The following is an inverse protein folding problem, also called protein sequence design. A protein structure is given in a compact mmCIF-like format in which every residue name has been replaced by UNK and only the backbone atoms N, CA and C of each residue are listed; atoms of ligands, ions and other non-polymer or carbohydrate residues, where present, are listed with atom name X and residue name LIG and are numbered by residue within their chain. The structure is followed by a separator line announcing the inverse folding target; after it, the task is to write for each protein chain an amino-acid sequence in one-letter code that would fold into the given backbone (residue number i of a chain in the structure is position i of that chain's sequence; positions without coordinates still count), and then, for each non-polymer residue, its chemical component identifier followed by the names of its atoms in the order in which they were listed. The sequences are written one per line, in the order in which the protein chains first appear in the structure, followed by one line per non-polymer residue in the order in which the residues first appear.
data_IF_681805551865
#
_entry.id   IF_681805551865
#
_cell.length_a   1.000
_cell.length_b   1.000
_cell.length_c   1.000
_cell.angle_alpha   90.00
_cell.angle_beta   90.00
_cell.angle_gamma   90.00
#
_symmetry.space_group_name_H-M   'P 1'
#
loop_
_entity.id
_entity.type
_entity.pdbx_description
1 polymer ?
#
# COMPACT_ATOMS: atom_id res chain seq x y z
N UNK A 1 5.37 -13.29 2.99
CA UNK A 1 4.37 -13.12 1.72
C UNK A 1 4.49 -14.57 0.77
N UNK A 2 4.29 -15.52 0.19
CA UNK A 2 2.74 -15.86 -0.29
C UNK A 2 2.96 -16.13 -1.37
N UNK A 3 2.53 -17.39 -2.25
CA UNK A 3 2.70 -18.37 -3.65
C UNK A 3 1.57 -17.80 -4.17
N UNK A 4 1.77 -17.14 -5.54
CA UNK A 4 0.70 -16.66 -6.33
C UNK A 4 0.36 -18.00 -7.32
N UNK A 5 -0.64 -18.49 -7.45
CA UNK A 5 -0.92 -18.97 -8.48
C UNK A 5 -1.93 -18.40 -9.46
N UNK A 6 -2.33 -18.04 -10.64
CA UNK A 6 -3.32 -17.79 -11.63
C UNK A 6 -3.47 -18.74 -11.86
N UNK A 7 -5.18 -18.77 -12.38
CA UNK A 7 -6.07 -20.34 -13.02
C UNK A 7 -6.32 -19.79 -13.84
N UNK A 8 -6.14 -19.81 -15.12
CA UNK A 8 -7.26 -19.80 -16.30
C UNK A 8 -8.15 -21.31 -16.01
N UNK A 9 -9.18 -20.96 -16.32
CA UNK A 9 -10.29 -21.83 -16.08
C UNK A 9 -10.31 -23.27 -16.58
N UNK A 10 -10.38 -24.21 -15.52
CA UNK A 10 -10.27 -25.42 -15.38
C UNK A 10 -10.82 -26.11 -16.83
N UNK A 11 -9.63 -26.85 -17.00
CA UNK A 11 -9.83 -27.84 -18.67
C UNK A 11 -8.69 -27.38 -19.44
N UNK A 12 -8.32 -25.75 -19.96
CA UNK A 12 -7.64 -25.29 -20.90
C UNK A 12 -6.73 -24.13 -20.58
N UNK A 13 -6.01 -23.43 -19.27
CA UNK A 13 -5.44 -22.44 -18.99
C UNK A 13 -4.52 -22.70 -18.36
N UNK A 14 -3.49 -21.93 -18.53
CA UNK A 14 -2.12 -21.92 -18.56
C UNK A 14 -1.90 -20.94 -16.78
N UNK A 15 -1.36 -21.97 -15.76
CA UNK A 15 -1.03 -21.71 -14.61
C UNK A 15 0.45 -20.93 -14.43
N UNK A 16 0.14 -19.55 -13.92
CA UNK A 16 1.64 -18.63 -13.50
C UNK A 16 1.77 -18.60 -12.36
N UNK A 17 3.07 -18.82 -11.83
CA UNK A 17 3.41 -19.11 -10.45
C UNK A 17 4.66 -17.24 -10.39
N UNK A 18 4.04 -17.10 -9.69
CA UNK A 18 4.74 -15.27 -9.82
C UNK A 18 5.04 -15.45 -7.73
N UNK A 19 6.25 -15.44 -7.43
CA UNK A 19 7.32 -15.31 -6.72
C UNK A 19 7.80 -13.62 -6.30
N UNK A 20 6.68 -13.13 -5.11
CA UNK A 20 6.60 -11.85 -5.68
C UNK A 20 8.04 -11.22 -4.69
N UNK A 21 9.19 -10.44 -5.07
CA UNK A 21 10.09 -10.08 -3.85
C UNK A 21 9.48 -8.71 -3.38
N UNK A 22 10.15 -8.21 -2.00
CA UNK A 22 9.98 -6.89 -1.56
C UNK A 22 8.42 -6.40 -1.28
N UNK A 23 7.73 -7.64 -0.70
CA UNK A 23 6.47 -7.13 -0.20
C UNK A 23 6.19 -6.23 1.15
N UNK A 24 7.15 -6.66 2.04
CA UNK A 24 7.39 -5.67 3.18
C UNK A 24 7.33 -4.21 3.03
N UNK A 25 8.44 -3.51 2.29
CA UNK A 25 8.58 -2.38 0.95
C UNK A 25 7.44 -1.73 0.58
N UNK A 26 6.57 -2.93 0.23
CA UNK A 26 5.26 -2.29 -0.41
C UNK A 26 5.33 -1.74 -2.16
N UNK A 27 6.86 -2.67 -2.43
CA UNK A 27 6.86 -1.98 -4.29
C UNK A 27 7.10 -3.09 -4.87
N UNK A 28 7.25 -4.49 -4.52
CA UNK A 28 7.44 -5.21 -5.31
C UNK A 28 6.03 -5.65 -6.08
N UNK A 29 5.56 -6.01 -5.81
CA UNK A 29 4.10 -6.17 -6.57
C UNK A 29 3.67 -5.21 -7.96
N UNK A 30 4.05 -3.95 -7.69
CA UNK A 30 4.00 -2.77 -8.24
C UNK A 30 5.21 -2.73 -9.66
N UNK A 31 6.40 -3.48 -9.12
CA UNK A 31 7.46 -3.28 -10.32
C UNK A 31 6.76 -4.44 -11.20
N UNK A 32 6.55 -5.63 -10.95
CA UNK A 32 6.33 -7.11 -11.45
C UNK A 32 5.20 -6.77 -12.47
N UNK A 33 4.59 -6.30 -11.68
CA UNK A 33 3.12 -5.27 -12.69
C UNK A 33 3.51 -4.29 -14.12
N UNK A 34 4.21 -3.93 -13.44
CA UNK A 34 5.01 -2.58 -14.57
C UNK A 34 5.75 -3.35 -15.70
N UNK A 35 6.02 -4.45 -15.06
CA UNK A 35 7.19 -5.61 -16.27
C UNK A 35 6.69 -6.63 -16.73
N UNK A 36 5.07 -6.45 -16.71
CA UNK A 36 4.51 -7.47 -17.92
C UNK A 36 3.64 -8.57 -16.89
N UNK A 37 4.16 -8.82 -15.93
CA UNK A 37 3.54 -10.23 -15.03
C UNK A 37 2.32 -10.31 -14.60
N UNK A 38 1.14 -9.47 -14.78
CA UNK A 38 0.04 -9.80 -15.23
C UNK A 38 -0.71 -9.57 -16.68
N UNK A 39 0.36 -9.80 -17.75
CA UNK A 39 -0.34 -9.51 -19.03
C UNK A 39 -1.11 -10.54 -19.61
N UNK A 40 -2.14 -10.70 -20.41
CA UNK A 40 -3.12 -12.08 -20.45
C UNK A 40 -3.97 -13.00 -19.17
N UNK A 41 -3.59 -12.06 -18.19
CA UNK A 41 -3.97 -12.96 -16.73
C UNK A 41 -5.72 -12.74 -16.21
N UNK A 42 -6.14 -13.81 -16.87
CA UNK A 42 -7.74 -13.14 -15.92
C UNK A 42 -8.19 -13.15 -14.68
N UNK A 43 -6.83 -13.73 -13.79
CA UNK A 43 -7.54 -14.04 -12.20
C UNK A 43 -6.24 -14.22 -11.41
N UNK A 44 -6.39 -13.40 -10.56
CA UNK A 44 -5.08 -13.88 -9.09
C UNK A 44 -5.32 -14.21 -8.36
N UNK A 45 -4.98 -14.82 -7.11
CA UNK A 45 -5.26 -15.40 -6.34
C UNK A 45 -4.14 -15.39 -5.19
N UNK A 46 -4.04 -14.87 -3.86
CA UNK A 46 -3.36 -14.28 -3.08
C UNK A 46 -3.52 -15.06 -1.28
N UNK A 47 -2.44 -15.77 -1.09
CA UNK A 47 -2.64 -16.65 0.34
C UNK A 47 -1.73 -16.28 1.64
N UNK A 48 -2.22 -15.20 2.35
CA UNK A 48 -1.49 -15.14 3.48
C UNK A 48 -1.35 -16.16 4.34
N UNK A 49 -0.52 -16.74 4.92
CA UNK A 49 -0.47 -17.44 6.56
C UNK A 49 -0.79 -16.54 7.85
N UNK A 50 -2.12 -16.96 8.35
CA UNK A 50 -2.14 -16.11 9.76
C UNK A 50 -1.80 -16.77 11.00
N UNK A 51 -1.28 -16.58 11.76
CA UNK A 51 -1.20 -16.98 13.36
C UNK A 51 -2.39 -16.53 14.39
N UNK A 52 -2.81 -15.89 13.60
CA UNK A 52 -4.30 -15.60 14.18
C UNK A 52 -5.60 -16.85 14.31
N UNK A 53 -5.38 -17.60 13.66
CA UNK A 53 -6.82 -18.87 13.17
C UNK A 53 -5.94 -19.81 13.42
N UNK A 54 -6.46 -20.94 13.41
CA UNK A 54 -6.19 -22.41 13.69
C UNK A 54 -6.10 -22.94 12.75
N UNK A 55 -4.62 -23.61 12.47
CA UNK A 55 -4.35 -24.59 10.98
C UNK A 55 -5.68 -25.26 10.65
N UNK A 56 -5.75 -25.12 9.10
CA UNK A 56 -6.95 -25.84 8.69
C UNK A 56 -8.06 -24.92 8.48
N UNK A 57 -7.98 -23.19 8.92
CA UNK A 57 -9.10 -22.68 8.12
C UNK A 57 -8.25 -21.93 7.30
N UNK A 58 -9.76 -21.57 6.86
CA UNK A 58 -9.22 -20.56 5.27
C UNK A 58 -10.23 -19.34 5.34
N UNK A 59 -9.80 -18.25 5.66
CA UNK A 59 -10.61 -16.69 5.81
C UNK A 59 -10.87 -16.19 4.38
N UNK A 60 -11.70 -16.04 3.49
CA UNK A 60 -12.00 -15.03 2.54
C UNK A 60 -13.69 -14.22 2.70
N UNK A 61 -13.44 -13.19 2.22
CA UNK A 61 -14.51 -12.54 1.82
C UNK A 61 -14.38 -11.43 0.49
N UNK A 62 -16.06 -11.41 0.09
CA UNK A 62 -15.63 -10.29 -1.01
C UNK A 62 -15.73 -8.86 -0.88
N UNK A 63 -15.22 -7.99 -1.45
CA UNK A 63 -14.70 -6.40 -0.86
C UNK A 63 -13.58 -6.33 -0.32
N UNK A 64 -13.25 -4.85 -0.26
CA UNK A 64 -11.83 -4.91 0.00
C UNK A 64 -11.17 -5.48 1.70
N UNK A 65 -10.25 -6.17 1.60
CA UNK A 65 -9.45 -7.14 2.64
C UNK A 65 -9.09 -6.86 3.53
N UNK A 66 -7.87 -5.62 3.30
CA UNK A 66 -6.70 -4.88 4.19
C UNK A 66 -7.07 -3.48 3.92
N UNK A 67 -6.55 -2.62 4.96
CA UNK A 67 -6.37 -1.82 4.62
C UNK A 67 -5.51 -0.61 3.70
N UNK A 68 -5.68 0.27 2.93
CA UNK A 68 -4.65 1.32 2.31
C UNK A 68 -3.28 1.58 3.09
N UNK A 69 -2.15 1.70 2.84
CA UNK A 69 -1.16 2.35 3.59
C UNK A 69 -0.71 3.65 2.43
N UNK A 70 -0.77 4.93 3.00
CA UNK A 70 0.19 5.86 2.27
C UNK A 70 0.70 6.80 3.69
N UNK A 71 2.03 7.72 3.15
CA UNK A 71 2.40 8.87 3.75
C UNK A 71 2.28 9.78 3.35
N UNK A 72 1.65 10.98 4.01
CA UNK A 72 1.46 12.71 3.80
C UNK A 72 2.68 13.38 4.61
N UNK A 73 3.25 14.28 3.73
CA UNK A 73 4.39 15.53 4.01
C UNK A 73 3.63 16.38 4.37
N UNK A 74 3.82 17.12 5.64
CA UNK A 74 3.21 18.36 5.70
C UNK A 74 4.22 19.52 5.83
N UNK A 75 4.31 20.62 5.35
CA UNK A 75 5.26 21.48 5.61
C UNK A 75 4.69 22.61 5.67
N UNK A 76 4.77 23.05 7.05
CA UNK A 76 4.21 24.07 8.02
C UNK A 76 5.49 25.53 7.81
N UNK A 77 5.20 26.45 7.05
CA UNK A 77 6.18 27.40 6.78
C UNK A 77 5.71 29.01 7.93
N UNK A 78 6.60 29.68 8.96
CA UNK A 78 6.51 30.17 9.57
C UNK A 78 7.36 31.65 9.20
N UNK A 79 6.66 32.55 9.40
CA UNK A 79 7.77 34.05 8.82
C UNK A 79 8.22 34.37 10.26
N UNK A 80 9.47 35.42 9.68
CA UNK A 80 10.40 35.44 10.77
C UNK A 80 9.88 37.29 10.99
N UNK A 81 9.88 37.65 12.08
CA UNK A 81 9.69 39.22 12.65
C UNK A 81 10.76 39.92 12.95
N UNK A 82 10.76 41.20 12.03
CA UNK A 82 11.87 42.05 13.30
C UNK A 82 12.29 42.11 14.91
N UNK A 83 13.17 42.28 15.60
CA UNK A 83 13.23 42.11 16.55
C UNK A 83 12.52 42.92 17.04
N UNK A 84 12.86 44.08 16.37
CA UNK A 84 11.75 45.40 17.24
C UNK A 84 10.14 45.28 17.02
N UNK A 85 9.94 44.44 16.26
CA UNK A 85 8.35 44.62 15.61
C UNK A 85 7.98 42.44 16.06
N UNK A 86 8.14 41.67 16.83
CA UNK A 86 7.59 40.54 16.92
C UNK A 86 6.50 40.00 16.40
N UNK A 87 5.21 41.07 16.60
CA UNK A 87 3.74 40.63 16.06
C UNK A 87 3.36 40.93 14.57
N UNK A 88 4.50 40.58 13.59
CA UNK A 88 4.69 40.20 12.21
C UNK A 88 5.01 39.25 12.13
N UNK A 89 6.01 37.89 13.04
CA UNK A 89 6.19 37.04 12.95
C UNK A 89 5.10 35.63 12.99
N UNK A 90 5.09 34.95 12.19
CA UNK A 90 4.40 33.79 12.13
C UNK A 90 5.02 32.41 12.84
N UNK A 91 4.41 31.72 14.12
CA UNK A 91 5.27 31.06 14.52
C UNK A 91 4.46 29.48 14.02
N UNK A 92 5.39 28.68 13.33
CA UNK A 92 4.94 27.55 12.63
C UNK A 92 4.38 26.18 13.81
N UNK A 93 4.37 26.41 15.61
CA UNK A 93 4.32 25.53 16.31
C UNK A 93 2.77 26.25 17.30
N UNK A 94 3.03 27.22 16.92
CA UNK A 94 1.26 28.05 17.15
C UNK A 94 0.84 28.66 15.78
N UNK A 95 -0.09 27.54 14.70
CA UNK A 95 -0.67 27.87 14.02
C UNK A 95 -1.98 28.08 14.39
N UNK A 96 -2.54 29.27 14.58
CA UNK A 96 -3.84 29.64 14.21
C UNK A 96 -4.23 29.49 13.14
N UNK A 97 -5.46 29.31 12.96
CA UNK A 97 -6.07 28.99 11.82
C UNK A 97 -6.87 30.46 11.76
N UNK A 98 -6.25 30.80 10.52
CA UNK A 98 -6.89 31.79 10.11
C UNK A 98 -8.69 31.56 9.43
N UNK A 99 -9.84 32.40 10.10
CA UNK A 99 -10.63 32.39 9.38
C UNK A 99 -10.94 32.62 7.68
#
# INVERSE_FOLDING_TARGET
MLILAVLGILYQGTVILLFQPAEEAGNGAKRMIKDGALEDVEAIFAVHVSHEHPTGIIGSRPGPLLAGCGFFRAVISGKKGRADNPYHSVDPIFVRPSR
#
